data_IF_033876487538
#
_entry.id   IF_033876487538
#
_cell.length_a   1.000
_cell.length_b   1.000
_cell.length_c   1.000
_cell.angle_alpha   90.00
_cell.angle_beta   90.00
_cell.angle_gamma   90.00
#
_symmetry.space_group_name_H-M   'P 1'
#
loop_
_entity.id
_entity.type
_entity.pdbx_description
1 polymer ?
#
# COMPACT_ATOMS: atom_id res chain seq x y z
N UNK A 1 -41.89 -1.06 -19.23
CA UNK A 1 -41.47 -1.14 -18.14
C UNK A 1 -40.23 -0.47 -17.85
N UNK A 2 -39.93 0.67 -17.07
CA UNK A 2 -38.97 1.70 -17.18
C UNK A 2 -37.92 1.97 -16.04
N UNK A 3 -37.13 1.66 -15.79
CA UNK A 3 -36.52 2.13 -14.35
C UNK A 3 -35.02 2.61 -14.98
N UNK A 4 -35.16 4.12 -14.33
CA UNK A 4 -33.92 4.94 -14.57
C UNK A 4 -33.93 5.27 -12.91
N UNK A 5 -32.35 4.47 -12.60
CA UNK A 5 -31.91 5.12 -11.73
C UNK A 5 -30.50 6.05 -11.07
N UNK A 6 -30.99 7.54 -11.39
CA UNK A 6 -29.58 8.63 -11.67
C UNK A 6 -29.23 8.04 -10.02
N UNK A 7 -27.59 7.78 -9.66
CA UNK A 7 -27.09 7.95 -8.54
C UNK A 7 -26.45 9.50 -8.67
N UNK A 8 -27.01 10.45 -7.85
CA UNK A 8 -26.24 11.95 -7.74
C UNK A 8 -25.99 11.72 -6.30
N UNK A 9 -24.42 11.81 -5.79
CA UNK A 9 -24.06 12.12 -4.49
C UNK A 9 -23.47 13.68 -4.72
N UNK A 10 -23.91 14.27 -4.22
CA UNK A 10 -23.55 15.98 -3.67
C UNK A 10 -22.30 15.71 -2.37
N UNK A 11 -21.59 16.83 -2.67
CA UNK A 11 -20.75 16.67 -1.44
C UNK A 11 -19.23 17.95 -1.55
N UNK A 12 -19.37 19.25 -2.11
CA UNK A 12 -18.37 20.19 -2.32
C UNK A 12 -18.40 20.79 -0.53
N UNK A 13 -17.16 20.77 0.64
CA UNK A 13 -17.54 21.67 1.53
C UNK A 13 -15.64 22.07 1.71
N UNK A 14 -15.72 23.83 1.19
CA UNK A 14 -14.55 24.21 1.04
C UNK A 14 -14.97 24.56 2.45
N UNK A 15 -13.47 24.60 3.29
CA UNK A 15 -13.03 25.79 4.54
C UNK A 15 -11.75 25.44 4.74
N UNK A 16 -11.00 26.54 4.60
CA UNK A 16 -9.68 27.04 4.71
C UNK A 16 -9.17 27.41 6.40
N UNK A 17 -7.73 27.09 6.87
CA UNK A 17 -6.81 27.60 7.50
C UNK A 17 -5.69 26.46 7.33
N UNK A 18 -4.66 27.14 7.48
CA UNK A 18 -3.40 26.84 7.15
C UNK A 18 -2.78 25.42 8.09
N UNK A 19 -2.05 24.68 7.34
CA UNK A 19 -1.66 23.38 8.42
C UNK A 19 -0.37 23.41 6.95
N UNK A 20 1.42 23.29 7.43
CA UNK A 20 2.43 22.85 7.48
C UNK A 20 2.47 22.08 5.74
N UNK A 21 2.77 22.34 5.19
CA UNK A 21 3.22 21.57 4.08
C UNK A 21 4.01 20.24 4.15
N UNK A 22 3.49 18.85 4.43
CA UNK A 22 3.58 17.92 4.21
C UNK A 22 3.85 17.31 3.00
N UNK A 23 4.87 17.61 2.72
CA UNK A 23 5.10 17.19 1.02
C UNK A 23 3.58 15.62 1.28
N UNK A 24 3.25 15.53 0.06
CA UNK A 24 1.90 14.68 0.10
C UNK A 24 2.46 13.39 -0.39
N UNK A 25 2.37 12.77 1.53
CA UNK A 25 2.04 11.10 1.23
C UNK A 25 0.30 10.78 1.26
N UNK A 26 0.21 11.49 -0.44
CA UNK A 26 -1.62 11.23 -0.62
C UNK A 26 -2.02 10.14 0.16
N UNK A 27 -2.63 10.40 0.90
CA UNK A 27 -4.01 9.62 2.01
C UNK A 27 -4.51 9.23 0.35
N UNK A 28 -4.11 7.98 0.22
CA UNK A 28 -4.64 6.95 -0.99
C UNK A 28 -6.10 6.33 -0.39
N UNK A 29 -7.31 6.28 -1.06
CA UNK A 29 -8.51 5.88 -0.77
C UNK A 29 -8.63 4.53 -0.54
N UNK A 30 -8.82 4.10 0.69
CA UNK A 30 -9.37 2.90 0.60
C UNK A 30 -10.34 2.48 0.34
N UNK A 31 -9.91 1.36 -1.09
CA UNK A 31 -10.97 0.89 -2.14
C UNK A 31 -11.07 2.24 -3.36
N UNK A 32 -11.01 1.27 -4.40
CA UNK A 32 -11.61 0.91 -5.56
C UNK A 32 -10.95 0.28 -6.91
N UNK A 33 -9.38 0.06 -6.38
CA UNK A 33 -8.17 -0.19 -7.57
C UNK A 33 -7.23 -0.37 -7.10
N UNK A 34 -6.96 -1.49 -5.69
CA UNK A 34 -6.28 -1.37 -5.12
C UNK A 34 -6.11 -1.87 -3.24
N UNK A 35 -5.17 -2.31 -2.82
CA UNK A 35 -4.69 -2.79 -1.52
C UNK A 35 -3.49 -2.30 -0.66
N UNK A 36 -3.90 -2.26 0.12
CA UNK A 36 -2.82 -2.13 1.49
C UNK A 36 -2.29 -3.28 1.51
N UNK A 37 -0.69 -3.32 2.12
CA UNK A 37 -0.06 -4.60 2.41
C UNK A 37 -0.13 -4.44 3.81
N UNK A 38 -0.66 -5.90 4.13
CA UNK A 38 0.11 -6.71 5.76
C UNK A 38 1.19 -7.08 5.37
N UNK A 39 2.27 -7.44 6.30
CA UNK A 39 3.91 -7.96 5.93
C UNK A 39 3.71 -8.66 7.07
N UNK A 40 4.10 -10.36 6.66
CA UNK A 40 3.70 -11.27 8.49
C UNK A 40 5.70 -11.45 7.66
N UNK A 41 6.33 -11.33 8.82
CA UNK A 41 7.69 -11.97 9.16
C UNK A 41 7.60 -13.27 9.85
N UNK A 42 7.80 -14.15 9.31
CA UNK A 42 7.75 -15.38 9.37
C UNK A 42 9.52 -16.15 10.42
N UNK A 43 10.05 -15.41 10.37
CA UNK A 43 11.52 -15.50 10.70
C UNK A 43 11.85 -14.28 11.76
N UNK A 44 11.64 -13.55 11.84
CA UNK A 44 11.63 -12.13 12.81
C UNK A 44 12.75 -11.56 12.80
N UNK A 45 13.65 -11.47 11.38
CA UNK A 45 15.00 -10.41 10.99
C UNK A 45 14.40 -9.61 9.90
N UNK A 46 13.33 -9.20 9.59
CA UNK A 46 13.14 -8.49 8.51
C UNK A 46 13.00 -7.02 9.27
N UNK A 47 13.46 -6.41 9.09
CA UNK A 47 13.02 -4.30 9.66
C UNK A 47 12.49 -3.52 8.68
N UNK A 48 12.84 -3.96 7.24
CA UNK A 48 11.95 -3.02 6.26
C UNK A 48 11.71 -3.77 5.25
N UNK A 49 11.25 -3.46 4.16
CA UNK A 49 10.93 -4.16 3.17
C UNK A 49 11.08 -2.88 2.12
N UNK A 50 11.51 -3.32 1.00
CA UNK A 50 10.82 -2.66 -0.30
C UNK A 50 10.29 -3.04 -1.24
N UNK A 51 9.16 -1.96 -1.71
CA UNK A 51 8.02 -2.74 -2.46
C UNK A 51 8.58 -1.98 -3.80
N UNK A 52 8.31 -2.32 -5.09
CA UNK A 52 7.79 -1.89 -6.55
C UNK A 52 6.90 -2.81 -7.11
N UNK A 53 6.03 -1.71 -7.39
CA UNK A 53 4.87 -1.97 -8.32
C UNK A 53 4.00 -1.01 -8.85
N UNK A 54 2.74 -1.28 -9.01
CA UNK A 54 1.92 -0.24 -9.36
C UNK A 54 0.68 0.22 -8.35
N UNK A 55 0.77 1.38 -8.32
CA UNK A 55 -0.01 2.03 -7.26
C UNK A 55 -1.42 2.20 -8.03
N UNK A 56 -2.52 2.55 -7.08
CA UNK A 56 -3.82 2.14 -7.62
C UNK A 56 -3.45 3.34 -8.42
N UNK A 57 -3.17 4.35 -9.00
CA UNK A 57 -3.57 5.13 -10.56
C UNK A 57 -2.63 4.09 -11.37
N UNK A 58 -2.54 3.19 -11.13
CA UNK A 58 -1.26 2.07 -12.60
C UNK A 58 -0.03 3.05 -12.61
N UNK A 59 0.40 3.58 -11.67
CA UNK A 59 1.52 4.31 -11.95
C UNK A 59 2.35 3.28 -11.27
N UNK A 60 3.52 3.24 -11.50
CA UNK A 60 4.57 1.86 -11.73
C UNK A 60 5.98 2.97 -10.18
N UNK A 61 5.90 2.58 -8.82
CA UNK A 61 6.45 3.45 -7.78
C UNK A 61 7.11 2.42 -7.06
N UNK A 62 8.31 2.50 -6.26
CA UNK A 62 8.99 2.51 -5.47
C UNK A 62 9.00 2.75 -4.16
N UNK A 63 8.75 2.07 -2.83
CA UNK A 63 8.43 2.59 -1.72
C UNK A 63 8.83 1.42 -0.85
N UNK A 64 9.95 2.03 0.55
CA UNK A 64 10.21 1.21 1.41
C UNK A 64 9.26 1.24 3.06
N UNK A 65 9.16 0.34 3.20
CA UNK A 65 8.39 0.36 4.59
C UNK A 65 9.19 -0.58 6.04
N UNK A 66 9.01 0.31 6.87
CA UNK A 66 9.50 0.17 8.21
C UNK A 66 8.82 -1.46 8.62
N UNK A 67 9.37 -2.64 8.99
CA UNK A 67 8.32 -3.95 9.19
C UNK A 67 9.12 -3.68 11.16
N UNK A 68 8.77 -2.88 11.61
CA UNK A 68 9.78 -3.36 13.36
C UNK A 68 9.15 -4.91 14.17
N UNK A 69 7.83 -4.93 13.45
CA UNK A 69 7.12 -6.04 14.10
C UNK A 69 7.08 -7.45 13.09
N UNK A 70 6.68 -8.26 13.91
CA UNK A 70 6.50 -9.77 12.70
C UNK A 70 5.27 -9.46 12.19
N UNK A 71 4.22 -8.82 12.47
CA UNK A 71 2.80 -8.24 11.94
C UNK A 71 2.63 -6.72 11.67
N UNK A 72 2.90 -6.69 10.47
CA UNK A 72 3.01 -4.96 10.25
C UNK A 72 2.28 -4.60 9.07
N UNK A 73 1.07 -3.75 9.53
CA UNK A 73 -0.24 -2.86 8.74
C UNK A 73 0.63 -2.15 7.99
N UNK A 74 1.02 -1.90 6.80
CA UNK A 74 1.33 -1.10 6.02
C UNK A 74 0.16 -0.09 5.17
N UNK A 75 -0.50 0.43 5.82
CA UNK A 75 -0.81 1.40 5.53
C UNK A 75 -1.04 2.73 5.06
N UNK A 76 -1.87 3.46 3.80
CA UNK A 76 -1.74 4.70 3.30
C UNK A 76 -0.85 4.07 1.91
N UNK A 77 -0.60 3.11 1.60
CA UNK A 77 0.26 3.34 -0.21
C UNK A 77 -0.83 1.44 -0.34
N UNK A 78 -1.36 1.96 -1.53
CA UNK A 78 -2.28 0.65 -2.54
C UNK A 78 -1.45 0.47 -3.56
N UNK A 79 -1.82 -0.79 -3.51
CA UNK A 79 -0.58 -1.47 -4.62
C UNK A 79 -1.47 -2.77 -5.53
N UNK A 80 -1.85 -3.05 -6.55
CA UNK A 80 -2.51 -3.24 -7.72
C UNK A 80 -1.36 -4.23 -8.58
N UNK A 81 -1.97 -5.18 -8.92
CA UNK A 81 -1.01 -6.37 -10.18
C UNK A 81 0.20 -6.94 -9.55
N UNK A 82 1.26 -6.85 -10.39
CA UNK A 82 2.67 -7.08 -10.17
C UNK A 82 3.15 -6.46 -9.37
N UNK A 83 3.49 -7.20 -8.34
CA UNK A 83 4.33 -6.13 -7.10
C UNK A 83 5.64 -7.13 -6.78
N UNK A 84 6.72 -6.42 -7.23
CA UNK A 84 7.85 -7.20 -6.20
C UNK A 84 8.05 -6.57 -5.05
N UNK A 85 9.05 -7.30 -4.43
CA UNK A 85 9.28 -6.62 -2.83
C UNK A 85 10.65 -7.45 -2.19
N UNK A 86 11.76 -6.89 -1.51
CA UNK A 86 13.31 -7.71 -1.18
C UNK A 86 12.60 -6.46 0.33
N UNK A 87 13.17 -7.89 1.31
CA UNK A 87 13.67 -7.83 3.22
C UNK A 87 14.99 -7.22 3.21
N UNK A 88 15.21 -6.50 4.08
CA UNK A 88 16.12 -5.97 4.81
C UNK A 88 16.15 -5.78 5.95
N UNK A 89 17.31 -5.84 6.99
CA UNK A 89 17.79 -6.49 8.07
C UNK A 89 17.63 -4.89 8.90
N UNK A 90 17.98 -3.81 8.08
CA UNK A 90 17.97 -2.21 8.46
C UNK A 90 16.57 -1.64 8.38
N UNK A 91 16.36 -0.36 8.29
CA UNK A 91 15.31 0.42 8.48
C UNK A 91 15.62 1.21 6.93
N UNK A 92 14.76 1.78 6.42
CA UNK A 92 14.98 2.67 5.22
C UNK A 92 15.60 1.94 4.27
N UNK A 93 15.24 0.66 4.03
CA UNK A 93 15.77 -0.79 2.93
C UNK A 93 17.32 -0.65 3.40
N UNK A 94 17.90 -0.77 3.98
CA UNK A 94 19.34 -0.59 4.62
C UNK A 94 19.70 -1.98 5.25
N UNK A 95 21.05 -2.04 5.08
CA UNK A 95 21.95 -3.62 5.69
C UNK A 95 21.48 -4.67 4.80
N UNK A 96 21.55 -5.69 5.38
CA UNK A 96 21.88 -7.15 4.47
C UNK A 96 20.50 -7.11 4.09
N UNK A 97 20.28 -8.22 2.89
CA UNK A 97 19.02 -8.83 2.21
C UNK A 97 18.55 -9.73 3.21
N UNK A 98 17.14 -9.67 3.78
CA UNK A 98 16.95 -11.21 4.38
C UNK A 98 16.29 -11.61 4.20
N UNK A 99 15.29 -10.86 2.83
CA UNK A 99 14.18 -11.79 2.18
C UNK A 99 14.98 -11.23 0.50
N UNK A 100 14.99 -12.46 -0.09
CA UNK A 100 15.38 -11.78 -1.68
C UNK A 100 14.49 -11.77 -2.24
N UNK A 101 14.32 -11.25 -3.93
CA UNK A 101 13.35 -10.65 -4.50
C UNK A 101 12.12 -11.60 -4.74
N UNK A 102 11.17 -11.35 -3.94
CA UNK A 102 9.52 -11.94 -4.15
C UNK A 102 8.71 -11.17 -5.51
N UNK A 103 7.87 -11.80 -5.59
CA UNK A 103 6.99 -11.37 -6.69
C UNK A 103 5.23 -12.10 -5.94
N UNK A 104 4.82 -11.18 -5.88
CA UNK A 104 3.07 -11.04 -5.65
C UNK A 104 2.30 -10.44 -6.88
N UNK A 105 1.18 -11.17 -6.80
CA UNK A 105 0.19 -10.27 -7.75
C UNK A 105 -0.73 -10.21 -6.69
N UNK A 106 -1.19 -9.02 -6.57
CA UNK A 106 -2.35 -8.11 -5.50
C UNK A 106 -3.80 -7.75 -6.29
N UNK A 107 -4.51 -8.45 -6.11
CA UNK A 107 -5.77 -8.51 -7.12
C UNK A 107 -6.51 -7.44 -6.79
N UNK A 108 -6.30 -6.31 -8.12
CA UNK A 108 -7.71 -4.99 -7.81
C UNK A 108 -9.05 -5.39 -7.77
N UNK A 109 -9.49 -4.74 -7.15
CA UNK A 109 -11.06 -5.07 -6.51
C UNK A 109 -11.45 -6.43 -5.63
N UNK A 110 -10.57 -6.52 -4.73
CA UNK A 110 -10.63 -7.96 -3.51
C UNK A 110 -11.83 -7.03 -2.48
N UNK A 111 -12.38 -7.49 -1.72
CA UNK A 111 -13.18 -7.65 -0.61
C UNK A 111 -12.84 -6.69 0.42
N UNK A 112 -11.75 -7.26 0.52
CA UNK A 112 -10.84 -7.03 1.59
C UNK A 112 -9.83 -5.48 1.81
N UNK A 113 -9.22 -4.95 2.41
CA UNK A 113 -8.31 -3.82 2.45
C UNK A 113 -6.95 -4.37 2.49
N UNK A 114 -6.47 -4.95 2.77
CA UNK A 114 -5.28 -6.18 3.23
C UNK A 114 -4.98 -6.91 2.37
N UNK A 115 -3.50 -7.26 1.76
CA UNK A 115 -3.32 -7.93 0.78
C UNK A 115 -2.38 -8.14 1.40
N UNK A 116 -2.18 -10.06 2.35
CA UNK A 116 -0.83 -9.94 2.99
C UNK A 116 0.05 -11.10 1.99
N UNK A 117 1.76 -10.53 2.42
CA UNK A 117 2.67 -10.76 1.77
C UNK A 117 3.61 -11.25 2.92
N UNK A 118 4.59 -12.61 2.91
CA UNK A 118 4.98 -13.43 4.08
C UNK A 118 6.56 -13.44 3.53
N UNK A 119 7.66 -13.05 4.47
CA UNK A 119 9.15 -13.79 4.28
C UNK A 119 9.21 -15.52 3.86
#
# INVERSE_FOLDING_TARGET
MSIKTKFAKVGAVAAASAALAVLGSGSAFAGTNGQQLRFYDVQGHTYSIKVNGYDQNGNFTSQCFGTPSRDNYIGGWWWKWNLNWTGYSGSDCTGTVTVGVKMDYVEPNQAGDWWLITS
#
